data_IF_058476555079
#
_entry.id   IF_058476555079
#
_cell.length_a   1.000
_cell.length_b   1.000
_cell.length_c   1.000
_cell.angle_alpha   90.00
_cell.angle_beta   90.00
_cell.angle_gamma   90.00
#
_symmetry.space_group_name_H-M   'P 1'
#
loop_
_entity.id
_entity.type
_entity.pdbx_description
1 polymer ?
#
# COMPACT_ATOMS: atom_id res chain seq x y z
N UNK A 1 19.78 8.42 1.39
CA UNK A 1 18.60 9.65 1.16
C UNK A 1 17.94 9.29 0.24
N UNK A 2 18.91 7.84 -0.68
CA UNK A 2 17.61 7.27 -1.43
C UNK A 2 16.55 6.31 -0.71
N UNK A 3 16.69 6.17 0.31
CA UNK A 3 15.73 5.44 1.81
C UNK A 3 14.33 5.56 1.65
N UNK A 4 14.70 7.29 2.10
CA UNK A 4 13.52 8.32 2.08
C UNK A 4 12.21 8.72 1.22
N UNK A 5 13.02 8.89 -0.05
CA UNK A 5 12.61 8.74 -1.62
C UNK A 5 11.81 7.12 -1.55
N UNK A 6 12.59 6.63 -1.56
CA UNK A 6 11.73 4.65 -2.19
C UNK A 6 10.77 4.51 -0.65
N UNK A 7 10.60 5.03 0.08
CA UNK A 7 9.38 4.86 1.15
C UNK A 7 8.77 5.63 1.06
N UNK A 8 8.78 7.11 0.83
CA UNK A 8 7.47 7.84 0.33
C UNK A 8 6.34 7.34 -0.69
N UNK A 9 7.85 7.56 -2.06
CA UNK A 9 6.81 6.92 -3.13
C UNK A 9 6.25 6.18 -3.14
N UNK A 10 7.00 4.78 -2.42
CA UNK A 10 5.82 2.84 -2.17
C UNK A 10 4.68 3.48 -1.42
N UNK A 11 4.85 4.15 -0.12
CA UNK A 11 4.03 4.73 0.84
C UNK A 11 2.56 5.50 0.59
N UNK A 12 3.33 6.25 -0.84
CA UNK A 12 2.02 7.06 -1.96
C UNK A 12 1.24 6.38 -2.67
N UNK A 13 1.76 5.32 -3.54
CA UNK A 13 1.42 4.07 -3.89
C UNK A 13 0.47 3.29 -3.46
N UNK A 14 0.76 2.88 -2.33
CA UNK A 14 0.12 1.87 -1.47
C UNK A 14 -1.08 2.76 -1.31
N UNK A 15 -0.99 3.88 -0.62
CA UNK A 15 -2.16 4.42 -0.25
C UNK A 15 -3.25 4.79 -1.62
N UNK A 16 -3.18 4.89 -2.73
CA UNK A 16 -3.74 4.77 -3.87
C UNK A 16 -4.30 3.48 -3.96
N UNK A 17 -3.37 2.55 -4.07
CA UNK A 17 -3.93 1.04 -4.04
C UNK A 17 -4.98 0.52 -3.36
N UNK A 18 -4.92 1.59 -1.98
CA UNK A 18 -5.71 0.98 -1.07
C UNK A 18 -7.17 1.97 -1.55
N UNK A 19 -7.14 3.06 -2.05
CA UNK A 19 -8.35 3.78 -2.42
C UNK A 19 -8.62 2.64 -3.29
N UNK A 20 -8.19 2.31 -4.22
CA UNK A 20 -8.73 1.80 -5.33
C UNK A 20 -9.37 -0.16 -5.02
N UNK A 21 -9.10 -0.38 -3.88
CA UNK A 21 -9.47 -1.25 -3.37
C UNK A 21 -10.60 -1.06 -2.37
N UNK A 22 -11.06 -0.31 -2.03
CA UNK A 22 -12.13 0.03 -1.35
C UNK A 22 -13.21 -0.10 -1.79
N UNK A 23 -14.22 -0.80 -1.15
CA UNK A 23 -15.40 -0.93 -1.81
C UNK A 23 -16.13 0.43 -1.71
N UNK A 24 -15.78 1.69 -2.59
CA UNK A 24 -16.52 2.73 -1.87
C UNK A 24 -17.96 2.83 -2.37
N UNK A 25 -18.81 2.11 -3.79
CA UNK A 25 -20.18 2.09 -4.00
C UNK A 25 -21.32 1.66 -2.72
N UNK A 26 -20.52 0.27 -2.11
CA UNK A 26 -21.84 -0.17 -0.81
C UNK A 26 -21.48 0.76 0.26
N UNK A 27 -19.99 1.24 0.20
CA UNK A 27 -20.08 1.96 1.86
C UNK A 27 -20.85 3.72 1.26
N UNK A 28 -21.40 3.95 0.13
CA UNK A 28 -21.98 5.41 -0.57
C UNK A 28 -23.40 4.69 -0.06
N UNK A 29 -23.79 3.67 -0.77
CA UNK A 29 -25.37 3.12 -0.28
C UNK A 29 -26.06 2.95 1.13
N UNK A 30 -25.12 2.48 1.78
CA UNK A 30 -25.13 2.36 2.97
C UNK A 30 -25.63 3.70 3.44
N UNK A 31 -24.42 4.62 3.63
CA UNK A 31 -24.55 5.79 4.37
C UNK A 31 -25.94 6.94 3.62
N UNK A 32 -26.27 6.39 2.07
CA UNK A 32 -27.68 7.42 1.76
C UNK A 32 -28.66 6.74 2.26
N UNK A 33 -28.73 5.00 2.62
CA UNK A 33 -30.04 4.45 3.42
C UNK A 33 -30.06 4.92 5.08
N UNK A 34 -28.68 5.31 5.51
CA UNK A 34 -28.59 5.95 7.09
C UNK A 34 -28.36 4.88 7.99
N UNK A 35 -27.81 3.69 7.53
CA UNK A 35 -27.02 2.48 8.07
C UNK A 35 -25.37 2.69 8.14
N UNK A 36 -25.40 3.85 9.60
CA UNK A 36 -24.07 4.38 9.67
C UNK A 36 -23.41 2.65 10.67
N UNK A 37 -23.81 2.22 10.79
CA UNK A 37 -23.45 1.22 11.82
C UNK A 37 -22.60 0.20 11.49
N UNK A 38 -23.44 -0.20 9.88
CA UNK A 38 -22.57 -1.24 8.84
C UNK A 38 -21.81 -0.52 7.89
N UNK A 39 -21.82 0.91 7.67
CA UNK A 39 -20.84 1.69 6.91
C UNK A 39 -19.76 1.23 8.30
N UNK A 40 -19.32 1.65 9.17
CA UNK A 40 -18.43 1.45 10.52
C UNK A 40 -17.86 0.57 10.36
N UNK A 41 -18.75 -1.07 10.27
CA UNK A 41 -18.20 -1.97 10.95
C UNK A 41 -17.19 -2.79 9.37
N UNK A 42 -17.62 -2.49 8.10
CA UNK A 42 -17.42 -2.69 7.16
C UNK A 42 -15.78 -1.80 7.03
N UNK A 43 -16.06 -0.54 6.95
CA UNK A 43 -15.11 0.31 7.06
C UNK A 43 -13.65 -0.24 7.69
N UNK A 44 -14.07 -0.91 9.05
CA UNK A 44 -12.88 -1.34 10.00
C UNK A 44 -12.33 -2.91 9.76
N UNK A 45 -13.56 -3.53 9.11
CA UNK A 45 -13.42 -4.74 8.36
C UNK A 45 -11.89 -4.68 7.10
N UNK A 46 -12.08 -3.79 6.45
CA UNK A 46 -11.64 -3.27 4.98
C UNK A 46 -9.76 -3.14 5.66
N UNK A 47 -9.49 -2.79 6.73
CA UNK A 47 -8.23 -2.32 7.40
C UNK A 47 -7.45 -3.58 7.67
N UNK A 48 -8.08 -4.84 7.62
CA UNK A 48 -7.30 -6.02 7.92
C UNK A 48 -7.22 -7.01 6.73
N UNK A 49 -8.17 -6.71 5.36
CA UNK A 49 -7.77 -7.03 4.11
C UNK A 49 -6.64 -7.30 3.62
N UNK A 50 -6.47 -8.43 3.19
CA UNK A 50 -4.59 -9.15 2.71
C UNK A 50 -4.12 -7.97 1.69
N UNK A 51 -4.36 -6.60 1.45
CA UNK A 51 -3.81 -5.61 0.75
C UNK A 51 -2.64 -5.96 0.66
N UNK A 52 -1.67 -6.39 1.86
CA UNK A 52 -0.08 -6.77 1.30
C UNK A 52 0.10 -7.74 0.04
N UNK A 53 -0.89 -8.61 -0.36
CA UNK A 53 -0.58 -9.69 -1.35
C UNK A 53 -0.80 -8.71 -2.66
N UNK A 54 -1.98 -7.93 -2.82
CA UNK A 54 -2.20 -7.60 -3.81
C UNK A 54 -1.24 -6.27 -4.09
N UNK A 55 -0.43 -5.89 -3.31
CA UNK A 55 0.67 -4.93 -3.38
C UNK A 55 1.83 -5.57 -3.93
N UNK A 56 2.08 -6.99 -3.22
CA UNK A 56 3.36 -7.79 -4.01
C UNK A 56 2.95 -8.06 -5.09
N UNK A 57 1.90 -8.37 -5.56
CA UNK A 57 1.80 -8.65 -7.06
C UNK A 57 1.44 -7.45 -7.47
N UNK A 58 1.09 -6.17 -7.65
CA UNK A 58 1.87 -5.13 -8.33
C UNK A 58 3.27 -5.35 -8.30
N UNK A 59 3.83 -5.43 -7.26
CA UNK A 59 5.58 -5.15 -7.41
C UNK A 59 5.51 -6.17 -8.66
N UNK A 60 4.95 -7.48 -7.90
CA UNK A 60 5.95 -8.41 -9.04
C UNK A 60 5.29 -8.37 -10.85
N UNK A 61 4.73 -7.75 -10.81
CA UNK A 61 4.23 -7.13 -12.31
C UNK A 61 4.91 -6.15 -12.70
N UNK A 62 4.86 -5.59 -11.70
CA UNK A 62 6.33 -4.29 -12.20
C UNK A 62 7.46 -4.65 -12.39
N UNK A 63 7.76 -5.58 -12.07
CA UNK A 63 9.35 -6.03 -12.28
C UNK A 63 10.24 -5.28 -10.81
N UNK A 64 9.51 -4.91 -9.93
CA UNK A 64 10.72 -4.43 -8.61
C UNK A 64 10.26 -5.03 -7.36
N UNK A 65 11.01 -5.10 -6.50
CA UNK A 65 11.33 -5.76 -5.24
C UNK A 65 10.26 -5.62 -4.34
N UNK A 66 8.93 -6.19 -3.91
CA UNK A 66 8.09 -6.61 -3.10
C UNK A 66 8.73 -6.30 -1.95
N UNK A 67 7.57 -6.20 -0.62
CA UNK A 67 7.52 -5.88 0.55
C UNK A 67 9.04 -5.19 1.01
N UNK A 68 10.01 -5.69 2.22
CA UNK A 68 11.46 -5.49 2.35
C UNK A 68 12.20 -5.45 1.53
N UNK A 69 12.41 -6.44 0.33
CA UNK A 69 13.43 -6.88 -0.25
C UNK A 69 14.77 -5.81 -0.84
N UNK A 70 13.54 -4.82 -1.36
CA UNK A 70 14.22 -3.24 -1.72
C UNK A 70 15.16 -2.89 -1.14
N UNK A 71 14.95 -3.06 0.59
CA UNK A 71 16.16 -2.84 1.67
C UNK A 71 17.68 -3.04 1.51
N UNK A 72 17.48 -4.49 0.83
CA UNK A 72 18.71 -5.72 0.29
C UNK A 72 19.67 -4.41 -0.51
N UNK A 73 18.81 -3.99 -1.79
CA UNK A 73 18.99 -3.35 -3.09
C UNK A 73 20.06 -2.02 -2.79
N UNK A 74 19.25 -1.15 -1.69
CA UNK A 74 19.65 0.28 -1.01
C UNK A 74 20.95 0.13 0.03
N UNK A 75 20.85 -1.11 0.64
CA UNK A 75 22.13 -0.72 1.60
C UNK A 75 22.88 -1.47 0.94
N UNK A 76 23.56 -2.26 -0.56
CA UNK A 76 24.43 -2.79 -1.25
C UNK A 76 24.63 -1.33 -1.77
N UNK A 77 23.68 -0.07 -2.34
CA UNK A 77 24.43 0.82 -2.70
C UNK A 77 24.76 1.70 -2.27
N UNK A 78 24.41 2.04 -1.22
CA UNK A 78 25.07 2.51 0.32
C UNK A 78 26.44 2.34 0.36
N UNK A 79 26.70 1.46 0.05
CA UNK A 79 28.09 0.74 0.61
C UNK A 79 28.81 0.83 0.01
N UNK A 80 28.71 0.83 -1.61
CA UNK A 80 29.37 0.94 -2.76
C UNK A 80 29.28 2.72 -3.55
N UNK A 81 28.84 3.17 -2.87
CA UNK A 81 28.97 4.61 -3.53
C UNK A 81 28.78 5.58 -2.82
N UNK A 82 28.40 5.54 -1.32
CA UNK A 82 28.20 6.79 -0.17
C UNK A 82 29.70 6.10 0.76
N UNK A 83 29.96 5.27 0.53
CA UNK A 83 31.45 5.01 1.37
C UNK A 83 32.79 5.25 0.58
N UNK A 84 32.67 5.91 -1.27
CA UNK A 84 33.64 5.91 -1.84
C UNK A 84 34.06 7.32 -0.95
#
# INVERSE_FOLDING_TARGET
RIAAWVIGTRNMQKALLKALLEPIEPLKTLELEGDYTSRLALTEEYKTYPFGAVWEYYCEKSGVPGNEHWLQSVKAYEKHVLFS
#
